data_IF_033816637512
#
_entry.id   IF_033816637512
#
_cell.length_a   1.000
_cell.length_b   1.000
_cell.length_c   1.000
_cell.angle_alpha   90.00
_cell.angle_beta   90.00
_cell.angle_gamma   90.00
#
_symmetry.space_group_name_H-M   'P 1'
#
loop_
_entity.id
_entity.type
_entity.pdbx_description
1 polymer ?
#
# COMPACT_ATOMS: atom_id res chain seq x y z
N UNK A 1 -9.69 45.06 8.37
CA UNK A 1 -9.39 44.51 7.07
C UNK A 1 -8.70 43.23 7.06
N UNK A 2 -7.19 43.81 7.22
CA UNK A 2 -6.59 42.52 7.14
C UNK A 2 -6.32 41.36 7.43
N UNK A 3 -6.70 41.07 8.73
CA UNK A 3 -7.23 40.33 9.61
C UNK A 3 -7.89 38.92 9.13
N UNK A 4 -9.19 39.54 8.57
CA UNK A 4 -10.27 38.89 8.51
C UNK A 4 -9.80 38.32 6.96
N UNK A 5 -9.56 39.35 5.87
CA UNK A 5 -8.82 38.43 4.86
C UNK A 5 -7.79 37.46 4.85
N UNK A 6 -6.60 37.47 5.95
CA UNK A 6 -5.88 36.51 6.16
C UNK A 6 -6.33 35.32 7.12
N UNK A 7 -7.43 35.44 7.91
CA UNK A 7 -8.36 34.33 8.23
C UNK A 7 -9.15 33.18 7.32
N UNK A 8 -9.63 33.99 6.48
CA UNK A 8 -10.27 33.16 5.36
C UNK A 8 -9.20 32.69 4.29
N UNK A 9 -8.03 33.03 4.22
CA UNK A 9 -7.23 32.52 3.51
C UNK A 9 -6.19 31.62 3.62
N UNK A 10 -6.63 31.44 5.41
CA UNK A 10 -5.83 30.42 5.92
C UNK A 10 -6.81 29.13 6.31
N UNK A 11 -8.15 30.04 6.34
CA UNK A 11 -9.82 28.48 6.08
C UNK A 11 -9.59 27.80 4.73
N UNK A 12 -9.15 28.22 3.56
CA UNK A 12 -9.01 27.95 2.57
C UNK A 12 -8.20 27.12 2.39
N UNK A 13 -6.98 27.42 2.67
CA UNK A 13 -5.57 26.53 2.76
C UNK A 13 -5.44 25.12 3.63
N UNK A 14 -6.22 25.58 4.53
CA UNK A 14 -6.77 24.47 5.09
C UNK A 14 -7.48 22.90 4.35
N UNK A 15 -8.54 23.51 3.96
CA UNK A 15 -9.66 22.67 3.29
C UNK A 15 -9.06 21.93 2.05
N UNK A 16 -8.47 22.67 1.02
CA UNK A 16 -7.21 22.37 0.06
C UNK A 16 -5.65 21.26 0.82
N UNK A 17 -5.36 21.60 1.95
CA UNK A 17 -4.90 20.82 2.13
C UNK A 17 -5.49 19.13 2.76
N UNK A 18 -6.00 19.49 3.60
CA UNK A 18 -7.24 18.51 4.29
C UNK A 18 -7.40 17.65 3.01
N UNK A 19 -8.15 18.29 2.11
CA UNK A 19 -8.46 17.56 0.79
C UNK A 19 -7.27 16.92 -0.26
N UNK A 20 -6.39 16.88 -0.21
CA UNK A 20 -4.86 16.81 -0.57
C UNK A 20 -4.84 15.37 0.31
N UNK A 21 -4.84 15.54 1.15
CA UNK A 21 -4.38 14.65 2.19
C UNK A 21 -5.12 13.32 2.22
N UNK A 22 -6.60 13.52 2.11
CA UNK A 22 -7.50 12.33 1.78
C UNK A 22 -7.33 11.77 0.43
N UNK A 23 -6.96 12.61 -0.42
CA UNK A 23 -6.81 12.09 -1.83
C UNK A 23 -5.30 11.36 -1.82
N UNK A 24 -4.31 11.70 -1.41
CA UNK A 24 -3.47 11.25 -0.98
C UNK A 24 -3.22 9.69 0.08
N UNK A 25 -4.21 9.82 0.61
CA UNK A 25 -4.82 8.93 1.56
C UNK A 25 -5.60 7.62 0.81
N UNK A 26 -6.23 8.09 0.29
CA UNK A 26 -7.07 7.16 -0.80
C UNK A 26 -6.48 6.47 -1.54
N UNK A 27 -4.98 7.50 -2.47
CA UNK A 27 -4.20 6.70 -3.38
C UNK A 27 -3.17 5.48 -2.56
N UNK A 28 -2.96 6.18 -1.40
CA UNK A 28 -2.28 5.14 -0.42
C UNK A 28 -2.70 3.46 0.12
N UNK A 29 -4.20 3.78 0.30
CA UNK A 29 -4.78 2.62 0.52
C UNK A 29 -5.66 2.05 -1.06
N UNK A 30 -5.33 2.82 -2.26
CA UNK A 30 -5.60 1.94 -3.36
C UNK A 30 -4.68 1.82 -4.22
N UNK A 31 -3.62 0.60 -3.60
CA UNK A 31 -3.02 -0.48 -4.44
C UNK A 31 -3.65 -1.77 -5.25
N UNK A 32 -4.80 -1.13 -4.96
CA UNK A 32 -5.77 -2.02 -5.71
C UNK A 32 -5.58 -3.34 -5.00
N UNK A 33 -5.30 -4.14 -4.41
CA UNK A 33 -5.10 -5.37 -4.29
C UNK A 33 -5.56 -5.69 -2.97
N UNK A 34 -6.46 -7.12 -3.55
CA UNK A 34 -6.96 -7.62 -1.77
C UNK A 34 -6.21 -7.76 -1.14
N UNK A 35 -6.12 -7.89 0.52
CA UNK A 35 -5.95 -7.96 1.68
C UNK A 35 -5.37 -9.03 1.58
N UNK A 36 -6.21 -10.33 0.56
CA UNK A 36 -5.96 -11.72 0.58
C UNK A 36 -5.24 -11.83 -0.65
N UNK A 37 -3.90 -12.32 -1.55
CA UNK A 37 -3.93 -12.33 -2.86
C UNK A 37 -3.30 -13.49 -3.12
N UNK A 38 -3.95 -13.83 -4.32
CA UNK A 38 -3.36 -15.40 -4.51
C UNK A 38 -2.19 -15.04 -5.26
N UNK A 39 -1.78 -16.31 -6.01
CA UNK A 39 -0.31 -16.17 -6.86
C UNK A 39 -0.70 -15.26 -7.40
N UNK A 40 -1.26 -15.06 -8.59
CA UNK A 40 -0.92 -13.89 -9.58
C UNK A 40 -0.85 -13.02 -8.84
N UNK A 41 -1.97 -12.36 -7.87
CA UNK A 41 -2.00 -11.27 -7.77
C UNK A 41 -0.52 -10.40 -6.34
N UNK A 42 -0.31 -11.55 -6.22
CA UNK A 42 1.35 -11.42 -5.12
C UNK A 42 2.52 -11.28 -6.40
N UNK A 43 2.30 -11.73 -7.30
CA UNK A 43 3.40 -11.88 -7.96
C UNK A 43 3.61 -10.23 -8.91
N UNK A 44 2.06 -9.61 -9.34
CA UNK A 44 2.21 -8.57 -10.03
C UNK A 44 2.60 -7.91 -8.70
N UNK A 45 1.84 -7.47 -7.49
CA UNK A 45 2.44 -6.76 -6.38
C UNK A 45 3.70 -6.57 -6.04
N UNK A 46 4.33 -7.74 -6.23
CA UNK A 46 5.90 -7.69 -6.10
C UNK A 46 6.62 -7.41 -7.26
N UNK A 47 6.06 -7.52 -8.91
CA UNK A 47 6.52 -7.09 -9.72
C UNK A 47 7.52 -7.93 -10.74
N UNK A 48 7.68 -9.36 -9.86
CA UNK A 48 7.93 -10.64 -10.49
C UNK A 48 7.34 -11.26 -11.28
N UNK A 49 8.03 -12.24 -12.12
CA UNK A 49 7.58 -13.24 -12.60
C UNK A 49 6.60 -14.67 -11.87
N UNK A 50 6.16 -15.00 -12.09
CA UNK A 50 5.67 -16.69 -11.50
C UNK A 50 6.75 -17.47 -11.12
N UNK A 51 7.76 -17.87 -11.97
CA UNK A 51 9.07 -19.14 -11.64
C UNK A 51 8.91 -18.09 -10.68
N UNK A 52 10.09 -16.76 -10.78
CA UNK A 52 10.64 -16.17 -9.06
C UNK A 52 10.03 -16.11 -8.34
N UNK A 53 8.55 -16.10 -8.20
CA UNK A 53 8.13 -15.90 -7.21
C UNK A 53 7.65 -17.87 -6.27
N UNK A 54 7.42 -18.74 -7.09
CA UNK A 54 7.12 -20.29 -6.75
C UNK A 54 8.83 -20.62 -6.65
N UNK A 55 10.19 -20.40 -7.05
CA UNK A 55 11.05 -21.26 -6.85
C UNK A 55 11.88 -20.16 -5.96
N UNK A 56 11.94 -19.42 -5.14
CA UNK A 56 12.65 -18.44 -5.08
C UNK A 56 12.09 -17.73 -3.66
N UNK A 57 10.64 -17.10 -3.79
CA UNK A 57 10.11 -16.16 -2.45
C UNK A 57 9.01 -17.18 -1.84
N UNK A 58 8.22 -17.61 -2.42
CA UNK A 58 7.33 -18.53 -1.83
C UNK A 58 7.27 -19.38 -0.84
N UNK A 59 8.78 -20.12 -0.90
CA UNK A 59 9.50 -20.79 -0.12
C UNK A 59 10.44 -20.51 1.23
N UNK A 60 10.73 -19.05 0.45
CA UNK A 60 12.03 -18.52 1.48
C UNK A 60 11.71 -18.51 2.85
N UNK A 61 12.92 -18.40 3.69
CA UNK A 61 12.99 -18.55 5.09
C UNK A 61 12.44 -16.90 5.47
N UNK A 62 11.06 -16.73 5.89
CA UNK A 62 11.22 -15.85 6.47
C UNK A 62 10.63 -14.78 5.97
N UNK A 63 10.08 -14.86 4.63
CA UNK A 63 8.76 -14.75 3.68
C UNK A 63 7.49 -14.98 4.07
N UNK A 64 6.78 -14.40 3.86
CA UNK A 64 4.88 -14.47 4.73
C UNK A 64 4.59 -15.72 4.09
N UNK A 65 3.95 -16.48 5.25
CA UNK A 65 3.32 -17.63 5.01
C UNK A 65 1.95 -17.87 4.05
N UNK A 66 2.54 -19.16 3.74
CA UNK A 66 0.94 -19.25 2.68
C UNK A 66 0.30 -19.78 3.58
N UNK A 67 -1.56 -19.10 3.16
CA UNK A 67 -2.41 -19.04 4.23
C UNK A 67 -3.30 -19.84 3.01
N UNK A 68 -4.39 -20.78 3.79
CA UNK A 68 -5.46 -21.81 2.82
C UNK A 68 -6.20 -21.61 1.37
N UNK A 69 -5.84 -22.03 0.44
CA UNK A 69 -6.27 -21.68 -0.76
C UNK A 69 -5.10 -20.89 -1.60
N UNK A 70 -3.90 -20.94 -0.79
CA UNK A 70 -2.45 -20.55 -1.83
C UNK A 70 -2.60 -19.02 -1.75
N UNK A 71 -2.96 -18.02 -0.54
CA UNK A 71 -2.94 -16.87 -0.70
C UNK A 71 -2.12 -16.35 0.20
N UNK A 72 -1.82 -14.96 0.25
CA UNK A 72 -0.83 -14.25 1.06
C UNK A 72 -0.90 -12.98 1.50
N UNK A 73 -1.23 -13.06 3.01
CA UNK A 73 -1.62 -11.52 3.01
C UNK A 73 -1.08 -10.45 2.67
N UNK A 74 -1.32 -9.21 2.21
CA UNK A 74 -0.94 -8.13 1.63
C UNK A 74 0.02 -7.31 2.57
N UNK A 75 -0.68 -7.20 3.99
CA UNK A 75 -0.20 -6.75 5.16
C UNK A 75 0.91 -6.95 5.31
N UNK A 76 1.27 -8.56 5.75
CA UNK A 76 2.29 -9.27 5.47
C UNK A 76 3.53 -9.08 4.77
N UNK A 77 3.41 -9.05 3.63
CA UNK A 77 4.06 -8.75 2.51
C UNK A 77 5.15 -7.32 2.80
N UNK A 78 4.03 -6.44 2.87
CA UNK A 78 4.23 -4.90 3.32
C UNK A 78 5.39 -4.90 4.40
N UNK A 79 4.96 -5.35 5.43
CA UNK A 79 5.83 -5.81 6.53
C UNK A 79 7.07 -6.40 6.41
N UNK A 80 6.91 -7.36 5.92
CA UNK A 80 8.16 -8.06 5.08
C UNK A 80 9.59 -7.17 4.19
N UNK A 81 8.83 -6.87 2.88
CA UNK A 81 9.52 -5.58 2.29
C UNK A 81 9.97 -4.55 3.41
N UNK A 82 9.37 -3.64 4.03
CA UNK A 82 10.08 -2.46 5.06
C UNK A 82 11.00 -3.39 5.80
N UNK A 83 11.43 -4.47 5.64
CA UNK A 83 12.02 -4.98 6.92
C UNK A 83 13.74 -5.45 6.01
N UNK A 84 13.27 -5.32 4.45
CA UNK A 84 14.97 -5.46 3.67
C UNK A 84 15.64 -4.28 3.41
N UNK A 85 14.86 -3.35 3.30
CA UNK A 85 15.42 -1.70 3.84
C UNK A 85 15.97 -1.75 5.13
#
# INVERSE_FOLDING_TARGET
MDNVLLSLSDWIKSIIKDTINKLLEIEKDSDSYPELMDVSTTCEFLGINYDTFSNNYRYMQGFPKELPGKKWSKRAIKEWLKKQL
#
